data_IF_039038783481
#
_entry.id   IF_039038783481
#
_cell.length_a   1.000
_cell.length_b   1.000
_cell.length_c   1.000
_cell.angle_alpha   90.00
_cell.angle_beta   90.00
_cell.angle_gamma   90.00
#
_symmetry.space_group_name_H-M   'P 1'
#
loop_
_entity.id
_entity.type
_entity.pdbx_description
1 polymer ?
#
# COMPACT_ATOMS: atom_id res chain seq x y z
N UNK A 1 -9.84 9.73 -13.70
CA UNK A 1 -8.31 9.87 -14.21
C UNK A 1 -7.96 8.72 -15.05
N UNK A 2 -7.06 9.21 -16.00
CA UNK A 2 -5.95 8.17 -17.14
C UNK A 2 -5.52 6.90 -16.93
N UNK A 3 -4.53 7.29 -15.41
CA UNK A 3 -3.61 6.36 -15.17
C UNK A 3 -4.46 5.20 -13.76
N UNK A 4 -3.43 4.31 -13.86
CA UNK A 4 -3.76 3.26 -12.92
C UNK A 4 -2.54 3.27 -11.65
N UNK A 5 -2.89 3.36 -10.68
CA UNK A 5 -2.12 4.13 -9.77
C UNK A 5 -1.57 2.36 -8.57
N UNK A 6 -0.21 2.66 -8.28
CA UNK A 6 0.13 1.09 -7.58
C UNK A 6 1.01 1.47 -6.36
N UNK A 7 0.75 0.87 -5.13
CA UNK A 7 1.49 0.63 -4.38
C UNK A 7 2.59 -0.02 -4.13
N UNK A 8 3.96 0.84 -3.44
CA UNK A 8 5.21 0.28 -3.66
C UNK A 8 5.56 0.35 -2.31
N UNK A 9 6.57 -1.19 -1.69
CA UNK A 9 7.41 -0.61 -0.82
C UNK A 9 8.10 0.34 0.18
N UNK A 10 8.79 1.36 -1.06
CA UNK A 10 9.24 1.94 -0.46
C UNK A 10 8.55 3.13 0.03
N UNK A 11 6.69 3.62 0.07
CA UNK A 11 6.28 4.65 0.35
C UNK A 11 5.40 3.95 1.33
N UNK A 12 5.62 3.08 1.65
CA UNK A 12 4.22 2.14 2.84
C UNK A 12 5.30 1.65 3.64
N UNK A 13 4.80 1.84 5.18
CA UNK A 13 5.78 0.83 6.45
C UNK A 13 5.31 -0.69 6.59
N UNK A 14 5.51 -1.60 5.76
CA UNK A 14 4.56 -2.77 5.38
C UNK A 14 4.27 -3.19 4.00
N UNK A 15 4.68 -4.25 3.94
CA UNK A 15 4.48 -5.13 2.30
C UNK A 15 3.05 -4.96 1.89
N UNK A 16 3.08 -4.04 0.39
CA UNK A 16 1.69 -4.20 -0.09
C UNK A 16 0.73 -5.00 0.25
N UNK A 17 1.46 -6.45 0.09
CA UNK A 17 0.44 -7.62 0.09
C UNK A 17 -0.71 -7.80 1.59
N UNK A 18 0.16 -7.38 3.02
CA UNK A 18 -0.77 -7.17 3.90
C UNK A 18 -1.73 -6.06 4.24
N UNK A 19 -1.81 -5.04 3.06
CA UNK A 19 -2.55 -3.77 3.76
C UNK A 19 -4.10 -4.43 2.89
N UNK A 20 -4.92 -3.55 3.32
CA UNK A 20 -6.67 -3.78 3.05
C UNK A 20 -6.52 -2.25 2.70
N UNK A 21 -7.92 -2.14 1.71
CA UNK A 21 -7.93 -0.65 1.40
C UNK A 21 -10.08 -0.79 1.40
N UNK A 22 -10.54 0.03 2.82
CA UNK A 22 -11.19 -0.26 3.19
C UNK A 22 -12.43 0.92 1.84
N UNK A 23 -13.81 0.03 1.38
CA UNK A 23 -14.42 0.81 0.15
C UNK A 23 -14.98 2.25 0.92
N UNK A 24 -15.02 2.15 2.05
CA UNK A 24 -15.73 3.58 2.72
C UNK A 24 -14.50 4.89 2.73
N UNK A 25 -13.28 4.53 2.39
CA UNK A 25 -11.88 4.87 2.41
C UNK A 25 -12.02 6.18 1.19
N UNK A 26 -11.87 7.59 2.29
CA UNK A 26 -11.69 8.80 1.83
C UNK A 26 -10.74 9.12 0.97
N UNK A 27 -9.87 8.71 -0.63
CA UNK A 27 -8.77 9.51 -1.07
C UNK A 27 -8.56 10.27 -1.03
N UNK A 28 -7.06 11.17 -1.02
CA UNK A 28 -6.68 12.49 -0.90
C UNK A 28 -5.41 12.64 -1.75
N UNK A 29 -5.77 12.79 -3.32
CA UNK A 29 -4.94 13.43 -4.22
C UNK A 29 -3.58 14.27 -3.62
N UNK A 30 -2.42 14.10 -4.35
CA UNK A 30 -1.74 15.34 -3.90
C UNK A 30 -0.93 15.54 -5.32
N UNK A 31 -0.04 16.75 -5.72
CA UNK A 31 0.59 16.75 -6.31
C UNK A 31 2.08 16.85 -5.92
N UNK A 32 3.04 16.13 -6.02
CA UNK A 32 4.16 16.55 -5.16
C UNK A 32 5.33 16.41 -6.47
N UNK A 33 6.00 17.85 -6.81
CA UNK A 33 6.81 18.20 -8.08
C UNK A 33 8.30 17.97 -8.03
N UNK A 34 8.67 17.77 -6.96
CA UNK A 34 10.05 16.91 -6.56
C UNK A 34 9.73 15.02 -6.55
N UNK A 35 8.50 14.68 -6.82
CA UNK A 35 9.09 13.44 -6.70
C UNK A 35 8.46 12.89 -7.96
N UNK A 36 9.36 11.66 -8.51
CA UNK A 36 9.08 10.93 -9.94
C UNK A 36 9.32 11.99 -11.04
N UNK A 37 9.97 12.83 -11.22
CA UNK A 37 9.70 14.20 -11.78
C UNK A 37 8.42 14.79 -11.96
N UNK A 38 7.43 14.54 -11.02
CA UNK A 38 6.27 15.69 -10.96
C UNK A 38 5.59 14.66 -10.72
N UNK A 39 4.74 14.14 -10.04
CA UNK A 39 3.68 12.87 -10.17
C UNK A 39 2.42 13.43 -9.13
N UNK A 40 1.26 13.30 -9.16
CA UNK A 40 0.07 13.10 -8.26
C UNK A 40 0.19 12.01 -7.38
N UNK A 41 0.21 12.03 -6.02
CA UNK A 41 0.04 10.76 -5.29
C UNK A 41 -1.22 10.49 -4.72
N UNK A 42 -1.97 9.48 -4.86
CA UNK A 42 -2.75 9.07 -3.75
C UNK A 42 -2.63 8.57 -2.30
N UNK A 43 -3.30 9.45 -1.35
CA UNK A 43 -2.81 8.66 -0.05
C UNK A 43 -4.14 8.20 0.79
N UNK A 44 -4.78 7.54 1.41
CA UNK A 44 -5.76 7.14 2.05
C UNK A 44 -5.60 6.14 3.74
N UNK A 45 -6.52 6.15 4.67
CA UNK A 45 -6.02 5.51 5.64
C UNK A 45 -6.93 4.16 5.19
N UNK A 46 -6.18 3.36 5.78
CA UNK A 46 -5.58 1.92 5.35
C UNK A 46 -5.64 0.72 6.48
N UNK A 47 -6.08 -0.70 6.43
CA UNK A 47 -5.51 -1.77 7.62
C UNK A 47 -4.33 -2.41 6.93
N UNK A 48 -3.73 -2.37 7.75
CA UNK A 48 -2.66 -3.61 7.45
C UNK A 48 -2.56 -5.00 8.49
N UNK A 49 -2.03 -6.26 8.11
CA UNK A 49 -1.83 -7.27 8.92
C UNK A 49 -1.19 -7.33 9.95
N UNK A 50 -1.21 -7.20 10.59
CA UNK A 50 0.01 -7.92 11.90
C UNK A 50 1.16 -9.08 11.61
N UNK A 51 2.33 -8.71 11.27
CA UNK A 51 3.69 -9.24 11.06
C UNK A 51 4.01 -10.17 11.73
N UNK A 52 3.49 -10.30 13.33
CA UNK A 52 4.08 -10.97 14.38
C UNK A 52 3.45 -12.10 14.70
N UNK A 53 3.08 -12.69 15.95
CA UNK A 53 2.66 -13.90 16.51
C UNK A 53 2.36 -15.14 15.75
N UNK A 54 3.50 -15.28 14.43
CA UNK A 54 3.61 -16.43 14.23
C UNK A 54 5.05 -17.37 14.93
N UNK A 55 4.69 -18.38 15.18
CA UNK A 55 5.40 -19.86 15.91
C UNK A 55 6.08 -20.23 14.95
N UNK A 56 7.07 -21.65 14.96
CA UNK A 56 7.17 -22.13 14.11
C UNK A 56 6.72 -23.22 13.42
N UNK A 57 5.38 -22.43 12.84
CA UNK A 57 4.24 -23.11 11.88
C UNK A 57 4.08 -22.12 11.01
N UNK A 58 3.67 -22.33 9.66
CA UNK A 58 3.11 -21.63 8.23
C UNK A 58 1.79 -21.76 8.34
N UNK A 59 1.23 -22.31 9.57
CA UNK A 59 -0.48 -22.21 9.24
C UNK A 59 -1.23 -22.23 10.77
N UNK A 60 -1.99 -21.10 10.66
CA UNK A 60 -2.85 -20.91 11.93
C UNK A 60 -4.07 -20.51 11.48
N UNK A 61 -5.18 -21.30 12.80
CA UNK A 61 -6.64 -21.18 12.21
C UNK A 61 -7.01 -19.55 12.90
N UNK A 62 -6.61 -18.49 13.47
CA UNK A 62 -6.79 -17.70 13.36
C UNK A 62 -6.63 -16.56 12.53
N UNK A 63 -7.06 -15.40 12.40
CA UNK A 63 -7.26 -14.35 11.72
C UNK A 63 -6.16 -13.22 12.17
N UNK A 64 -4.86 -12.80 11.28
CA UNK A 64 -4.35 -11.51 11.73
C UNK A 64 -4.76 -10.66 12.39
N UNK A 65 -4.09 -10.18 13.47
CA UNK A 65 -4.50 -8.63 13.72
C UNK A 65 -4.65 -8.07 12.96
N UNK A 66 -5.38 -6.74 12.59
CA UNK A 66 -5.41 -5.90 11.92
C UNK A 66 -4.81 -4.21 12.72
N UNK A 67 -4.19 -3.34 12.33
CA UNK A 67 -3.88 -2.45 12.64
C UNK A 67 -4.46 -1.17 11.77
N UNK A 68 -4.66 0.00 12.06
CA UNK A 68 -4.53 1.29 10.76
C UNK A 68 -2.93 1.51 10.65
N UNK A 69 -3.43 1.75 9.45
CA UNK A 69 -2.35 2.04 8.64
C UNK A 69 -2.53 3.75 7.67
N UNK A 70 -1.45 4.21 7.27
CA UNK A 70 -1.44 4.96 5.67
C UNK A 70 -1.17 4.58 4.99
N UNK A 71 -1.61 4.64 3.66
CA UNK A 71 -1.47 3.85 2.62
C UNK A 71 -1.71 4.91 0.86
N UNK A 72 -0.11 4.85 0.93
CA UNK A 72 0.10 6.12 -0.42
C UNK A 72 0.74 5.09 -1.61
N UNK A 73 -0.22 5.53 -2.78
CA UNK A 73 0.35 5.00 -4.11
C UNK A 73 0.69 6.37 -5.10
N UNK A 74 1.61 6.07 -6.04
CA UNK A 74 1.85 6.41 -7.12
C UNK A 74 1.33 6.15 -8.26
N UNK A 75 1.60 6.95 -9.36
CA UNK A 75 1.43 6.06 -10.70
C UNK A 75 1.84 4.94 -11.04
N UNK A 76 1.30 3.94 -11.85
CA UNK A 76 2.02 2.54 -12.23
C UNK A 76 2.79 2.83 -12.81
N UNK A 77 3.08 3.89 -13.99
CA UNK A 77 4.29 3.74 -14.97
C UNK A 77 5.84 4.14 -13.85
N UNK A 78 5.38 4.93 -12.94
CA UNK A 78 6.72 5.69 -12.44
C UNK A 78 6.94 4.84 -11.52
N UNK A 79 6.69 3.53 -11.17
CA UNK A 79 6.73 2.51 -10.49
C UNK A 79 8.36 1.94 -10.73
N UNK A 80 9.36 1.31 -9.76
CA UNK A 80 10.51 0.98 -9.83
C UNK A 80 11.99 2.00 -10.73
N UNK A 81 11.58 3.18 -10.27
CA UNK A 81 12.58 3.81 -10.14
C UNK A 81 13.20 4.47 -9.65
N UNK A 82 13.16 3.69 -7.88
CA UNK A 82 13.58 4.15 -6.46
C UNK A 82 14.20 2.98 -5.89
N UNK A 83 14.12 2.83 -4.33
CA UNK A 83 14.31 1.32 -3.87
C UNK A 83 13.63 0.11 -4.33
N UNK A 84 14.47 -1.34 -4.72
CA UNK A 84 13.80 -2.13 -4.72
C UNK A 84 13.15 -2.74 -3.88
N UNK A 85 11.56 -3.54 -4.30
CA UNK A 85 10.58 -3.50 -3.16
C UNK A 85 9.18 -4.63 -4.15
N UNK A 86 8.74 -4.26 -3.36
CA UNK A 86 7.09 -4.97 -3.47
C UNK A 86 6.69 -4.01 -4.03
N UNK A 87 5.63 -4.37 -5.40
CA UNK A 87 4.32 -3.58 -5.51
C UNK A 87 3.14 -4.77 -5.75
N UNK A 88 2.26 -3.69 -5.37
CA UNK A 88 0.67 -4.19 -6.30
C UNK A 88 -0.11 -2.84 -6.68
N UNK A 89 -0.83 -3.47 -8.09
CA UNK A 89 -2.11 -2.56 -8.46
C UNK A 89 -2.80 -3.16 -7.55
N UNK A 90 -3.34 -4.33 -7.35
CA UNK A 90 -4.41 -4.69 -7.51
C UNK A 90 -4.50 -4.67 -5.70
N UNK A 91 -5.18 -4.31 -4.63
CA UNK A 91 -5.63 -4.25 -3.35
C UNK A 91 -6.43 -5.24 -3.01
N UNK A 92 -6.37 -5.98 -1.61
CA UNK A 92 -7.62 -6.35 -1.17
C UNK A 92 -8.70 -5.34 -0.79
N UNK A 93 -9.73 -5.46 -0.93
CA UNK A 93 -11.17 -4.86 -0.38
C UNK A 93 -11.30 -5.06 1.26
N UNK A 94 -12.13 -4.49 1.83
CA UNK A 94 -12.08 -4.35 3.03
C UNK A 94 -13.57 -3.98 3.53
#
# INVERSE_FOLDING_TARGET
GRLIDCVEASDNDSQPHRRTLPRTATIEAQHRPELLGGVVTLSTAALADAADGWQDGLYRPEPPATAETRLTAIPYFAWDNREPGEMLVWLRDG
#
